data_IF_526309834609
#
_entry.id   IF_526309834609
#
_cell.length_a   1.000
_cell.length_b   1.000
_cell.length_c   1.000
_cell.angle_alpha   90.00
_cell.angle_beta   90.00
_cell.angle_gamma   90.00
#
_symmetry.space_group_name_H-M   'P 1'
#
loop_
_entity.id
_entity.type
_entity.pdbx_description
1 polymer ?
#
# COMPACT_ATOMS: atom_id res chain seq x y z
N UNK A 1 -3.08 -7.99 -65.19
CA UNK A 1 -2.11 -7.19 -63.98
C UNK A 1 -3.13 -7.19 -62.47
N UNK A 2 -3.34 -8.27 -61.81
CA UNK A 2 -4.06 -8.64 -60.98
C UNK A 2 -3.03 -8.67 -59.60
N UNK A 3 -3.38 -7.28 -58.84
CA UNK A 3 -2.56 -7.09 -57.42
C UNK A 3 -2.80 -7.89 -55.90
N UNK A 4 -1.32 -8.47 -56.20
CA UNK A 4 -1.21 -9.45 -54.95
C UNK A 4 -1.96 -8.63 -53.41
N UNK A 5 -2.66 -8.74 -52.60
CA UNK A 5 -2.89 -8.22 -51.65
C UNK A 5 -2.31 -9.33 -50.29
N UNK A 6 -1.52 -8.79 -50.07
CA UNK A 6 -0.87 -8.83 -48.69
C UNK A 6 -1.54 -9.07 -47.27
N UNK A 7 -1.61 -10.38 -47.09
CA UNK A 7 -2.59 -10.59 -45.37
C UNK A 7 -1.45 -10.33 -44.40
N UNK A 8 -1.73 -8.93 -44.29
CA UNK A 8 -1.14 -9.21 -42.74
C UNK A 8 -1.57 -9.69 -41.39
N UNK A 9 -0.75 -10.66 -41.13
CA UNK A 9 -1.25 -11.48 -40.28
C UNK A 9 -0.58 -10.97 -39.17
N UNK A 10 -0.96 -9.97 -37.85
CA UNK A 10 -0.41 -9.26 -36.87
C UNK A 10 -0.21 -10.53 -35.81
N UNK A 11 0.53 -11.37 -35.51
CA UNK A 11 1.19 -12.30 -34.84
C UNK A 11 1.73 -11.01 -33.54
N UNK A 12 0.54 -10.77 -32.86
CA UNK A 12 1.53 -10.21 -31.45
C UNK A 12 0.91 -9.32 -30.74
N UNK A 13 -0.16 -9.93 -29.91
CA UNK A 13 -0.73 -9.31 -28.54
C UNK A 13 -0.15 -10.42 -27.77
N UNK A 14 0.48 -9.96 -27.00
CA UNK A 14 1.05 -10.92 -25.70
C UNK A 14 0.06 -11.11 -24.80
N UNK A 15 0.10 -11.96 -24.27
CA UNK A 15 -0.51 -12.14 -23.19
C UNK A 15 -0.97 -11.12 -22.35
N UNK A 16 -2.29 -11.00 -22.06
CA UNK A 16 -2.84 -10.29 -21.27
C UNK A 16 -2.61 -11.28 -19.73
N UNK A 17 -1.49 -10.46 -19.43
CA UNK A 17 -1.34 -10.77 -17.57
C UNK A 17 -2.38 -10.84 -17.37
N UNK A 18 -3.11 -11.16 -16.82
CA UNK A 18 -4.61 -11.14 -15.69
C UNK A 18 -4.17 -9.96 -14.81
N UNK A 19 -4.21 -8.85 -14.74
CA UNK A 19 -3.94 -8.31 -13.54
C UNK A 19 -3.93 -8.28 -12.36
N UNK A 20 -3.46 -8.19 -12.01
CA UNK A 20 -3.01 -8.53 -10.11
C UNK A 20 -3.99 -8.75 -9.69
N UNK A 21 -4.36 -10.10 -8.67
CA UNK A 21 -5.71 -10.45 -8.11
C UNK A 21 -5.90 -8.70 -7.52
N UNK A 22 -6.89 -8.21 -7.36
CA UNK A 22 -7.65 -7.06 -6.67
C UNK A 22 -7.16 -7.79 -5.08
N UNK A 23 -6.59 -7.11 -4.78
CA UNK A 23 -5.72 -7.29 -2.67
C UNK A 23 -7.15 -6.97 -2.36
N UNK A 24 -7.31 -7.91 -1.01
CA UNK A 24 -8.44 -7.24 -0.21
C UNK A 24 -7.74 -6.55 0.60
N UNK A 25 -8.58 -5.32 1.40
CA UNK A 25 -8.33 -4.41 2.75
C UNK A 25 -7.36 -4.77 3.51
N UNK A 26 -5.99 -4.41 3.64
CA UNK A 26 -5.41 -4.50 5.11
C UNK A 26 -5.80 -3.73 6.05
N UNK A 27 -6.42 -4.62 7.05
CA UNK A 27 -7.23 -3.75 8.18
C UNK A 27 -6.26 -4.12 9.51
N UNK A 28 -5.82 -2.63 10.00
CA UNK A 28 -5.10 -2.49 11.00
C UNK A 28 -5.38 -1.50 12.20
N UNK A 29 -5.38 -1.85 13.28
CA UNK A 29 -5.85 -1.67 14.61
C UNK A 29 -4.79 -1.31 15.56
N UNK A 30 -4.65 0.21 15.81
CA UNK A 30 -3.35 0.85 16.86
C UNK A 30 -4.51 1.24 17.94
N UNK A 31 -3.70 0.76 19.28
CA UNK A 31 -3.74 1.46 20.72
C UNK A 31 -2.71 2.49 20.84
N UNK A 32 -3.27 3.83 21.58
CA UNK A 32 -3.22 4.77 21.99
C UNK A 32 -2.74 4.42 23.43
N UNK A 33 -1.94 5.47 24.24
CA UNK A 33 -1.84 5.90 25.97
C UNK A 33 -2.95 5.60 26.73
N UNK A 34 -4.12 5.90 26.01
CA UNK A 34 -5.66 5.89 26.63
C UNK A 34 -6.27 5.08 26.22
N UNK A 35 -6.15 3.79 25.76
CA UNK A 35 -6.95 3.02 25.33
C UNK A 35 -7.79 3.06 24.36
N UNK A 36 -7.95 4.75 23.59
CA UNK A 36 -8.60 4.39 22.16
C UNK A 36 -7.78 3.40 21.04
N UNK A 37 -8.69 2.99 20.42
CA UNK A 37 -8.64 2.14 19.14
C UNK A 37 -9.09 3.44 17.98
N UNK A 38 -8.08 3.12 17.15
CA UNK A 38 -7.40 3.53 16.07
C UNK A 38 -7.79 2.83 14.69
N UNK A 39 -9.06 2.58 14.11
CA UNK A 39 -8.68 1.61 13.59
C UNK A 39 -8.23 2.43 11.62
N UNK A 40 -7.13 2.02 10.87
CA UNK A 40 -6.84 2.31 9.74
C UNK A 40 -7.17 1.22 8.80
N UNK A 41 -7.83 1.06 7.53
CA UNK A 41 -8.38 0.41 6.21
C UNK A 41 -6.95 0.78 5.23
N UNK A 42 -6.02 0.02 5.30
CA UNK A 42 -4.98 0.20 3.86
C UNK A 42 -6.09 -0.55 2.61
N UNK A 43 -6.25 0.11 1.46
CA UNK A 43 -6.61 -0.57 0.10
C UNK A 43 -5.24 -0.30 -0.53
N UNK A 44 -4.75 -1.86 -0.89
CA UNK A 44 -3.21 -1.86 -1.72
C UNK A 44 -3.79 -1.35 -3.12
N UNK A 45 -3.14 -0.84 -4.38
CA UNK A 45 -3.73 -0.35 -5.19
C UNK A 45 -2.41 -1.55 -6.30
N UNK A 46 -3.08 -1.89 -7.58
CA UNK A 46 -2.45 -2.47 -8.13
C UNK A 46 -0.61 -2.12 -8.95
N UNK A 47 -1.17 -0.68 -8.93
CA UNK A 47 -0.10 0.30 -10.02
C UNK A 47 1.07 0.49 -9.05
N UNK A 48 2.13 0.14 -9.37
CA UNK A 48 3.51 0.62 -8.96
C UNK A 48 3.56 2.16 -8.69
N UNK A 49 4.07 2.71 -7.44
CA UNK A 49 4.61 4.08 -7.34
C UNK A 49 6.09 4.13 -7.58
N UNK A 50 6.45 5.75 -7.99
CA UNK A 50 7.23 6.02 -8.59
C UNK A 50 8.69 5.82 -8.26
N UNK A 51 8.96 5.00 -7.25
CA UNK A 51 10.47 4.24 -6.89
C UNK A 51 10.25 3.27 -6.20
N UNK A 52 9.65 2.34 -6.75
CA UNK A 52 9.80 0.80 -6.56
C UNK A 52 8.72 0.47 -5.31
N UNK A 53 8.41 1.55 -4.84
CA UNK A 53 6.72 1.05 -4.06
C UNK A 53 5.40 0.85 -4.61
N UNK A 54 4.60 0.38 -3.85
CA UNK A 54 3.18 0.28 -4.49
C UNK A 54 2.33 1.45 -3.75
N UNK A 55 0.99 1.63 -4.68
CA UNK A 55 -0.01 2.59 -4.53
C UNK A 55 -0.83 2.31 -3.41
N UNK A 56 -0.97 3.19 -2.48
CA UNK A 56 -2.35 2.52 -1.36
C UNK A 56 -2.93 3.48 -1.04
N UNK A 57 -4.36 3.05 -0.54
CA UNK A 57 -5.17 4.52 0.23
C UNK A 57 -5.72 3.92 1.48
N UNK A 58 -5.31 5.25 1.90
CA UNK A 58 -5.52 4.74 3.18
C UNK A 58 -6.80 5.38 3.86
N UNK A 59 -7.93 4.90 4.74
CA UNK A 59 -9.11 5.08 5.43
C UNK A 59 -9.26 4.98 6.68
N UNK A 60 -9.09 6.33 7.62
CA UNK A 60 -9.06 6.12 8.90
C UNK A 60 -9.86 7.54 9.20
N UNK A 61 -10.84 7.58 9.80
CA UNK A 61 -11.30 8.60 10.76
C UNK A 61 -12.74 9.18 10.02
N UNK A 62 -12.97 8.19 8.91
CA UNK A 62 -14.01 8.80 7.64
C UNK A 62 -13.26 9.39 6.58
N UNK A 63 -11.87 9.89 6.91
CA UNK A 63 -10.91 10.60 5.45
C UNK A 63 -10.46 9.41 4.49
N UNK A 64 -10.41 9.59 3.65
CA UNK A 64 -9.64 8.75 2.20
C UNK A 64 -8.45 9.51 2.33
N UNK A 65 -6.74 8.86 2.09
CA UNK A 65 -5.69 9.52 2.27
C UNK A 65 -4.81 8.87 1.10
N UNK A 66 -3.98 9.20 0.30
CA UNK A 66 -3.64 8.44 -0.85
C UNK A 66 -1.96 8.70 -0.04
N UNK A 67 -1.29 6.94 -0.34
CA UNK A 67 -0.09 7.01 -0.03
C UNK A 67 0.61 5.95 -0.65
N UNK A 68 1.49 5.86 -0.59
CA UNK A 68 2.70 4.64 -1.11
C UNK A 68 3.60 3.70 0.17
N UNK A 69 3.59 2.77 -0.12
CA UNK A 69 3.98 1.43 0.54
C UNK A 69 4.96 0.79 -0.03
N UNK A 70 6.59 0.84 0.74
CA UNK A 70 7.80 0.11 0.47
C UNK A 70 8.46 -0.91 1.00
N UNK A 71 9.02 -1.65 0.95
CA UNK A 71 9.71 -2.68 1.53
C UNK A 71 10.72 -1.71 2.58
N UNK A 72 11.13 -1.91 3.75
CA UNK A 72 11.75 -1.10 4.96
C UNK A 72 13.80 -1.41 4.19
N UNK A 73 13.52 -2.83 3.88
CA UNK A 73 14.79 -3.27 3.14
C UNK A 73 14.24 -4.08 2.10
N UNK A 74 15.20 -4.10 0.71
CA UNK A 74 15.18 -5.19 -0.41
C UNK A 74 15.80 -6.05 0.13
N UNK A 75 16.52 -6.80 0.77
CA UNK A 75 17.42 -7.51 0.78
C UNK A 75 16.87 -8.57 2.20
N UNK A 76 15.94 -8.44 2.99
CA UNK A 76 15.56 -9.14 4.22
C UNK A 76 13.91 -8.25 4.27
N UNK A 77 13.00 -8.46 3.47
CA UNK A 77 11.78 -7.42 3.16
C UNK A 77 10.95 -8.39 4.26
N UNK A 78 10.66 -8.06 5.08
CA UNK A 78 9.84 -8.70 6.22
C UNK A 78 9.02 -7.66 6.42
N UNK A 79 9.71 -6.50 6.56
CA UNK A 79 8.47 -5.43 7.11
C UNK A 79 8.63 -4.41 5.91
N UNK A 80 7.58 -3.60 6.27
CA UNK A 80 7.15 -2.38 4.40
C UNK A 80 6.95 -1.26 5.57
N UNK A 81 7.20 -0.23 4.94
CA UNK A 81 6.82 0.80 5.61
C UNK A 81 6.13 1.77 4.39
N UNK A 82 4.80 1.89 4.87
CA UNK A 82 3.77 3.07 4.58
C UNK A 82 3.62 4.60 4.75
N UNK A 83 3.75 5.55 4.07
CA UNK A 83 3.36 6.97 3.86
C UNK A 83 2.61 7.49 3.17
N UNK A 84 1.68 7.99 4.02
CA UNK A 84 0.77 9.07 3.96
C UNK A 84 0.79 10.12 4.30
N UNK A 85 0.28 11.37 3.18
CA UNK A 85 -0.27 12.94 3.94
C UNK A 85 -1.69 13.26 3.55
N UNK A 86 -2.23 13.49 4.37
CA UNK A 86 -3.65 14.47 3.96
C UNK A 86 -3.14 15.60 3.59
N UNK A 87 -4.77 16.34 3.25
CA UNK A 87 -5.16 17.91 2.66
C UNK A 87 -4.32 18.65 3.71
N UNK A 88 -4.78 17.95 4.89
CA UNK A 88 -4.26 19.21 6.32
C UNK A 88 -2.60 19.05 6.83
N UNK A 89 -2.00 18.44 6.15
CA UNK A 89 -0.24 18.14 5.72
C UNK A 89 0.07 17.25 6.98
N UNK A 90 -0.86 16.76 7.45
CA UNK A 90 -0.94 15.53 8.69
C UNK A 90 0.06 14.35 8.05
N UNK A 91 0.63 13.69 8.42
CA UNK A 91 2.25 12.81 7.88
C UNK A 91 1.77 11.92 8.23
N UNK A 92 1.32 10.79 7.95
CA UNK A 92 1.24 9.21 9.15
C UNK A 92 2.14 8.34 8.26
N UNK A 93 2.67 7.74 9.41
CA UNK A 93 4.09 6.75 8.71
C UNK A 93 3.51 5.06 9.14
N UNK A 94 3.26 3.99 8.50
CA UNK A 94 3.01 2.91 8.81
C UNK A 94 4.09 1.81 8.84
N UNK A 95 4.60 1.51 9.90
CA UNK A 95 5.47 0.22 9.59
C UNK A 95 4.84 -0.81 10.04
N UNK A 96 4.63 -2.00 8.91
CA UNK A 96 3.87 -3.29 9.21
C UNK A 96 5.12 -4.69 8.71
N UNK A 97 4.70 -5.29 9.71
CA UNK A 97 5.35 -6.85 9.70
C UNK A 97 4.52 -7.57 9.29
N UNK A 98 5.50 -9.06 8.31
CA UNK A 98 4.85 -9.83 7.65
C UNK A 98 4.09 -10.85 8.95
N UNK A 99 4.31 -10.88 9.91
CA UNK A 99 3.54 -11.21 10.55
C UNK A 99 2.17 -10.05 11.97
N UNK A 100 2.04 -9.67 11.00
CA UNK A 100 0.62 -8.65 11.15
C UNK A 100 1.43 -7.51 12.41
N UNK A 101 2.33 -7.45 13.11
CA UNK A 101 2.77 -6.65 13.99
C UNK A 101 2.80 -5.01 13.56
N UNK A 102 2.22 -4.39 13.97
CA UNK A 102 2.31 -2.73 13.51
C UNK A 102 2.57 -1.32 14.46
N UNK A 103 3.20 -0.29 13.49
CA UNK A 103 3.71 0.67 14.77
C UNK A 103 2.65 1.68 13.58
N UNK A 104 2.11 3.04 14.36
CA UNK A 104 1.56 4.10 13.47
C UNK A 104 2.30 5.14 14.46
N UNK A 105 2.73 6.22 13.37
CA UNK A 105 3.61 7.35 13.64
C UNK A 105 2.74 7.94 13.07
N UNK A 106 1.75 9.59 13.68
CA UNK A 106 1.22 10.63 12.79
C UNK A 106 1.71 11.65 13.36
N UNK A 107 2.05 12.48 12.61
CA UNK A 107 2.52 13.93 12.67
C UNK A 107 1.02 15.21 12.19
N UNK A 108 0.45 15.69 12.86
CA UNK A 108 -0.29 17.08 12.55
C UNK A 108 0.75 17.83 11.81
N UNK A 109 -0.19 19.37 11.64
CA UNK A 109 0.16 20.88 11.30
C UNK A 109 1.20 21.81 12.62
N UNK A 110 0.43 21.21 13.57
CA UNK A 110 0.63 21.83 14.74
C UNK A 110 2.13 21.09 15.27
N UNK A 111 3.45 21.46 15.54
CA UNK A 111 4.59 21.10 15.66
C UNK A 111 4.68 20.09 17.21
N UNK A 112 3.23 20.33 17.74
CA UNK A 112 3.43 19.75 19.19
C UNK A 112 2.74 18.18 19.34
N UNK A 113 2.43 17.73 18.21
CA UNK A 113 1.17 16.52 18.79
C UNK A 113 2.12 15.17 16.85
N UNK A 114 3.41 14.82 18.17
CA UNK A 114 3.93 13.22 17.51
C UNK A 114 2.84 12.05 18.42
N UNK A 115 2.34 11.46 17.85
CA UNK A 115 1.71 9.87 18.28
C UNK A 115 2.24 8.75 17.48
N UNK A 116 3.01 8.19 18.80
CA UNK A 116 3.11 6.58 18.22
C UNK A 116 2.01 5.03 18.65
N UNK A 117 1.77 4.92 17.89
CA UNK A 117 0.98 3.89 18.40
C UNK A 117 1.45 2.66 17.80
N UNK A 118 0.90 1.21 19.06
CA UNK A 118 1.58 0.26 18.31
C UNK A 118 0.12 -0.78 18.03
N UNK A 119 0.52 -1.73 17.35
CA UNK A 119 -0.99 -2.66 16.51
C UNK A 119 -0.48 -3.39 15.69
N UNK A 120 -1.63 -3.91 15.21
CA UNK A 120 -1.94 -5.20 14.37
C UNK A 120 -2.66 -5.47 13.60
N UNK A 121 -2.07 -5.54 12.14
CA UNK A 121 -2.87 -5.75 11.24
C UNK A 121 -3.70 -7.25 10.38
N UNK A 122 -4.70 -7.51 9.95
CA UNK A 122 -5.63 -8.77 9.44
C UNK A 122 -5.05 -8.45 7.96
N UNK A 123 -5.45 -9.67 7.45
CA UNK A 123 -5.28 -10.08 5.44
C UNK A 123 -4.42 -9.12 4.91
N UNK A 124 -2.90 -8.96 5.75
CA UNK A 124 -1.51 -8.36 5.00
C UNK A 124 -1.26 -9.17 4.36
N UNK A 125 -1.23 -10.74 4.68
CA UNK A 125 -0.25 -11.67 3.67
C UNK A 125 -0.20 -11.18 2.40
N UNK A 126 -1.44 -11.52 1.37
CA UNK A 126 -1.72 -11.14 0.12
C UNK A 126 -1.03 -9.91 -0.70
N UNK A 127 -1.14 -8.98 0.25
CA UNK A 127 -0.37 -7.83 -0.08
C UNK A 127 0.92 -7.64 0.10
N UNK A 128 1.42 -8.57 0.90
CA UNK A 128 3.06 -8.77 1.10
C UNK A 128 3.73 -9.34 0.03
N UNK A 129 2.84 -10.57 -0.79
CA UNK A 129 3.31 -11.28 -1.74
C UNK A 129 3.21 -9.92 -2.94
N UNK A 130 2.71 -9.07 -3.06
CA UNK A 130 2.76 -8.14 -4.36
C UNK A 130 3.73 -7.53 -3.41
N UNK A 131 3.80 -6.64 -2.79
CA UNK A 131 4.60 -5.42 -2.10
C UNK A 131 5.84 -5.90 -2.01
N UNK A 132 6.45 -7.46 -1.86
CA UNK A 132 7.97 -7.83 -1.58
C UNK A 132 8.39 -8.66 -2.76
N UNK A 133 7.15 -9.18 -3.98
CA UNK A 133 7.51 -10.12 -4.95
C UNK A 133 7.65 -11.57 -4.07
N UNK A 134 7.38 -12.11 -3.65
CA UNK A 134 7.03 -13.21 -2.94
C UNK A 134 6.46 -13.93 -3.74
#
# INVERSE_FOLDING_TARGET
>A
MSTLAATLVLAGLGAFEAGPPHLNPVICRFRDDTDSTMTVRLAPDTDPAWNGGWRVTLHLNGQTVPGAVAPLDRTRARDVVLRAVDDDRTAYLIALRDNGLAMMRYRGTSAAVEVNMQGACEGHMPAFEVWLGR
#
